data_IF_427936047967
#
_entry.id   IF_427936047967
#
_cell.length_a   1.000
_cell.length_b   1.000
_cell.length_c   1.000
_cell.angle_alpha   90.00
_cell.angle_beta   90.00
_cell.angle_gamma   90.00
#
_symmetry.space_group_name_H-M   'P 1'
#
loop_
_entity.id
_entity.type
_entity.pdbx_description
1 polymer ?
#
# COMPACT_ATOMS: atom_id res chain seq x y z
N UNK A 1 -4.87 -47.26 -58.20
CA UNK A 1 -3.54 -46.61 -56.85
C UNK A 1 -3.80 -45.34 -57.48
N UNK A 2 -4.34 -43.96 -56.31
CA UNK A 2 -3.97 -42.90 -55.94
C UNK A 2 -5.29 -42.08 -54.85
N UNK A 3 -3.86 -42.15 -53.91
CA UNK A 3 -4.41 -40.92 -52.88
C UNK A 3 -5.72 -40.01 -52.76
N UNK A 4 -6.62 -40.05 -51.97
CA UNK A 4 -8.04 -39.40 -51.56
C UNK A 4 -6.59 -38.76 -50.36
N UNK A 5 -6.65 -37.36 -50.22
CA UNK A 5 -6.50 -36.72 -49.01
C UNK A 5 -7.63 -36.60 -47.58
N UNK A 6 -7.05 -37.14 -46.73
CA UNK A 6 -7.81 -36.94 -45.38
C UNK A 6 -7.48 -35.71 -44.28
N UNK A 7 -8.05 -34.56 -44.19
CA UNK A 7 -8.49 -33.95 -42.87
C UNK A 7 -8.09 -33.99 -42.06
N UNK A 8 -7.01 -34.30 -40.94
CA UNK A 8 -7.32 -34.90 -39.55
C UNK A 8 -7.23 -33.40 -38.54
N UNK A 9 -8.89 -33.61 -38.49
CA UNK A 9 -8.90 -32.45 -37.28
C UNK A 9 -8.36 -33.23 -35.79
N UNK A 10 -7.31 -32.10 -35.12
CA UNK A 10 -6.91 -32.54 -34.30
C UNK A 10 -8.53 -32.01 -33.16
N UNK A 11 -9.11 -33.03 -32.93
CA UNK A 11 -10.54 -32.67 -31.57
C UNK A 11 -9.43 -31.95 -30.29
N UNK A 12 -9.33 -30.65 -29.83
CA UNK A 12 -9.35 -30.62 -28.40
C UNK A 12 -10.31 -30.56 -27.84
N UNK A 13 -9.81 -31.86 -27.25
CA UNK A 13 -10.56 -32.38 -25.92
C UNK A 13 -10.62 -31.66 -24.66
N UNK A 14 -11.35 -30.48 -24.76
CA UNK A 14 -11.62 -29.55 -23.63
C UNK A 14 -12.20 -30.27 -22.63
N UNK A 15 -11.27 -31.08 -21.59
CA UNK A 15 -11.80 -31.33 -20.38
C UNK A 15 -12.07 -30.80 -19.13
N UNK A 16 -13.57 -30.33 -19.62
CA UNK A 16 -14.27 -28.75 -18.55
C UNK A 16 -14.51 -30.15 -17.22
N UNK A 17 -14.32 -29.91 -16.13
CA UNK A 17 -14.34 -30.33 -14.68
C UNK A 17 -15.66 -29.64 -14.61
N UNK A 18 -17.47 -30.37 -14.65
CA UNK A 18 -18.40 -29.81 -14.39
C UNK A 18 -18.19 -29.88 -12.56
N UNK A 19 -17.82 -28.66 -11.95
CA UNK A 19 -18.40 -28.94 -10.47
C UNK A 19 -19.00 -27.81 -10.50
N UNK A 20 -20.46 -27.95 -10.11
CA UNK A 20 -21.54 -27.44 -9.49
C UNK A 20 -21.28 -26.60 -8.56
N UNK A 21 -20.69 -25.40 -8.61
CA UNK A 21 -20.98 -24.67 -7.24
C UNK A 21 -22.13 -24.11 -7.25
N UNK A 22 -23.11 -24.35 -6.30
CA UNK A 22 -24.10 -23.55 -6.22
C UNK A 22 -23.27 -22.10 -5.66
N UNK A 23 -23.53 -20.78 -6.42
CA UNK A 23 -22.95 -19.44 -5.67
C UNK A 23 -24.25 -19.01 -5.08
N UNK A 24 -24.35 -19.48 -3.68
CA UNK A 24 -25.30 -18.75 -2.72
C UNK A 24 -24.04 -17.67 -2.68
N UNK A 25 -24.94 -16.75 -3.01
CA UNK A 25 -24.49 -14.55 -2.99
C UNK A 25 -24.16 -14.96 -1.31
N UNK A 26 -23.31 -15.57 -0.73
CA UNK A 26 -22.78 -14.64 0.39
C UNK A 26 -22.41 -13.80 0.19
N UNK A 27 -22.96 -12.45 0.23
CA UNK A 27 -22.62 -11.30 0.79
C UNK A 27 -21.40 -11.24 1.07
N UNK A 28 -20.40 -10.19 0.49
CA UNK A 28 -19.06 -9.99 1.43
C UNK A 28 -19.34 -9.94 2.67
N UNK A 29 -18.91 -10.42 3.77
CA UNK A 29 -18.91 -10.08 5.27
C UNK A 29 -17.74 -8.95 5.02
N UNK A 30 -17.95 -8.03 4.64
CA UNK A 30 -17.00 -6.75 5.04
C UNK A 30 -17.00 -7.00 6.82
N UNK A 31 -15.80 -8.14 7.07
CA UNK A 31 -15.15 -8.13 8.15
C UNK A 31 -14.74 -6.51 8.51
N UNK A 32 -15.41 -5.55 9.27
CA UNK A 32 -14.93 -3.98 9.56
C UNK A 32 -13.32 -4.74 10.31
N UNK A 33 -12.77 -4.06 8.67
CA UNK A 33 -11.31 -3.62 9.34
C UNK A 33 -11.36 -2.95 10.63
N UNK A 34 -10.69 -3.72 11.80
CA UNK A 34 -11.04 -3.15 12.89
C UNK A 34 -10.57 -1.98 13.13
N UNK A 35 -11.22 -0.59 13.39
CA UNK A 35 -10.96 0.42 13.12
C UNK A 35 -9.92 0.83 14.51
N UNK A 36 -8.29 1.28 13.42
CA UNK A 36 -7.60 0.67 13.98
C UNK A 36 -7.39 1.93 15.46
N UNK A 37 -7.67 1.77 16.55
CA UNK A 37 -7.96 2.52 17.62
C UNK A 37 -6.56 2.42 18.79
N UNK A 38 -5.74 3.09 17.63
CA UNK A 38 -4.78 3.53 17.93
C UNK A 38 -4.53 4.80 18.51
N UNK A 39 -4.46 5.75 19.67
CA UNK A 39 -4.50 6.62 20.00
C UNK A 39 -3.96 7.53 18.81
N UNK A 40 -4.45 8.57 19.11
CA UNK A 40 -3.91 9.66 18.00
C UNK A 40 -2.77 10.27 18.40
N UNK A 41 -1.53 10.27 17.95
CA UNK A 41 0.01 10.85 18.68
C UNK A 41 0.19 12.15 17.69
N UNK A 42 0.72 12.91 17.97
CA UNK A 42 1.76 14.19 18.01
C UNK A 42 2.70 13.90 17.86
N UNK A 43 3.35 13.96 16.54
CA UNK A 43 4.74 14.15 16.79
C UNK A 43 5.98 14.86 15.91
N UNK A 44 7.19 15.55 16.25
CA UNK A 44 7.72 16.42 15.35
C UNK A 44 9.17 15.21 14.48
N UNK A 45 9.19 15.82 13.36
CA UNK A 45 10.26 15.02 12.90
C UNK A 45 10.40 15.80 11.58
N UNK A 46 10.99 14.25 11.30
CA UNK A 46 11.82 15.11 9.46
C UNK A 46 10.85 13.82 8.45
N UNK A 47 10.49 14.73 7.24
CA UNK A 47 9.75 14.18 6.83
C UNK A 47 10.83 13.79 5.23
N UNK A 48 10.68 12.41 4.75
CA UNK A 48 11.80 12.00 3.28
C UNK A 48 10.86 11.57 2.58
N UNK A 49 10.84 12.29 1.01
CA UNK A 49 10.07 11.93 -0.02
C UNK A 49 10.89 11.60 -1.17
N UNK A 50 11.00 10.70 -1.75
CA UNK A 50 11.83 10.23 -3.04
C UNK A 50 10.62 9.34 -3.99
N UNK A 51 11.32 9.03 -4.88
CA UNK A 51 10.43 7.61 -5.91
C UNK A 51 10.32 6.50 -5.38
N UNK A 52 11.47 6.56 -4.10
CA UNK A 52 11.13 4.95 -3.98
C UNK A 52 10.99 4.90 -2.61
N UNK A 53 10.77 6.51 -1.11
CA UNK A 53 10.84 6.72 -0.32
C UNK A 53 9.86 7.22 0.08
N UNK A 54 8.70 7.03 1.29
CA UNK A 54 7.76 8.19 1.85
C UNK A 54 8.43 7.71 3.31
N UNK A 55 9.06 8.35 3.82
CA UNK A 55 9.37 8.11 5.23
C UNK A 55 9.32 8.98 6.64
N UNK A 56 8.84 8.72 7.60
CA UNK A 56 8.86 9.86 8.77
C UNK A 56 9.88 9.94 10.18
N UNK A 57 10.69 10.68 10.41
CA UNK A 57 11.59 10.25 11.40
C UNK A 57 11.40 10.68 12.53
N UNK A 58 11.25 10.16 13.83
CA UNK A 58 11.16 10.98 15.06
C UNK A 58 11.82 10.15 16.01
N UNK A 59 12.39 10.99 17.08
CA UNK A 59 12.84 9.92 18.27
C UNK A 59 13.98 9.01 17.99
N UNK A 60 14.03 8.94 16.77
CA UNK A 60 15.67 7.96 16.69
C UNK A 60 14.52 6.81 15.76
N UNK A 61 13.47 7.17 15.57
CA UNK A 61 12.84 5.90 14.84
C UNK A 61 11.66 6.57 13.29
N UNK A 62 12.18 5.09 12.40
CA UNK A 62 11.79 5.71 11.13
C UNK A 62 10.88 4.97 11.06
N UNK A 63 9.59 5.63 10.19
CA UNK A 63 7.96 5.05 10.10
C UNK A 63 7.95 5.17 8.38
N UNK A 64 7.32 4.42 8.02
CA UNK A 64 6.61 4.29 6.64
C UNK A 64 5.58 5.50 6.77
N UNK A 65 5.45 6.16 5.57
CA UNK A 65 4.71 7.05 6.02
C UNK A 65 3.45 6.55 4.83
N UNK A 66 2.08 5.84 6.41
CA UNK A 66 1.40 5.19 5.27
C UNK A 66 -0.27 5.98 5.18
N UNK A 67 -0.17 6.97 3.91
CA UNK A 67 -1.22 8.21 4.04
C UNK A 67 -0.50 9.58 4.22
N UNK A 68 -0.84 10.45 3.72
CA UNK A 68 0.09 11.53 4.11
C UNK A 68 -0.77 12.81 3.03
N UNK A 69 -1.80 13.04 2.62
CA UNK A 69 -2.03 14.06 1.74
C UNK A 69 -2.07 15.37 2.39
N UNK A 70 -2.10 15.77 3.60
CA UNK A 70 -1.66 16.89 4.37
C UNK A 70 0.02 17.00 4.29
N UNK A 71 0.75 16.27 3.73
CA UNK A 71 2.25 16.54 3.63
C UNK A 71 2.68 17.22 2.12
N UNK A 72 1.88 16.79 0.94
CA UNK A 72 1.72 17.28 -0.33
C UNK A 72 2.33 18.50 -0.62
N UNK A 73 1.11 19.20 -0.27
CA UNK A 73 1.29 20.73 -0.76
C UNK A 73 2.69 21.22 0.01
N UNK A 74 3.52 20.76 1.35
CA UNK A 74 4.71 21.17 1.18
C UNK A 74 5.76 20.83 0.20
N UNK A 75 5.67 19.36 0.39
CA UNK A 75 6.57 18.41 -0.44
C UNK A 75 6.76 18.80 -2.12
N UNK A 76 5.59 19.33 -2.64
CA UNK A 76 4.73 19.73 -4.12
C UNK A 76 6.02 20.82 -4.27
N UNK A 77 5.27 22.14 -3.22
CA UNK A 77 6.27 23.17 -2.89
C UNK A 77 7.57 23.15 -2.91
N UNK A 78 8.39 22.31 -2.17
CA UNK A 78 9.32 22.02 -2.35
C UNK A 78 10.11 21.27 -3.58
N UNK A 79 9.92 20.59 -4.02
CA UNK A 79 10.21 20.44 -5.20
C UNK A 79 10.05 21.08 -6.71
N UNK A 80 9.14 22.23 -6.62
CA UNK A 80 8.83 23.35 -7.61
C UNK A 80 10.12 24.23 -7.40
N UNK A 81 10.36 24.40 -5.78
CA UNK A 81 11.78 25.53 -5.61
C UNK A 81 12.81 25.25 -6.07
N UNK A 82 13.14 23.24 -5.74
CA UNK A 82 14.55 23.15 -5.59
C UNK A 82 14.74 22.41 -6.63
N UNK A 83 13.71 21.79 -7.85
CA UNK A 83 13.79 20.93 -9.33
C UNK A 83 14.26 19.61 -8.77
N UNK A 84 14.06 18.82 -7.50
CA UNK A 84 14.76 17.83 -7.20
C UNK A 84 13.52 17.12 -6.74
N UNK A 85 13.11 16.00 -7.09
CA UNK A 85 12.32 14.64 -6.63
C UNK A 85 12.32 14.59 -5.11
N UNK A 86 13.90 14.51 -4.47
CA UNK A 86 14.56 14.28 -3.61
C UNK A 86 13.60 15.47 -2.62
N UNK A 87 12.76 15.34 -1.43
CA UNK A 87 12.42 16.31 -0.36
C UNK A 87 12.49 15.83 0.76
N UNK A 88 13.33 17.16 1.60
CA UNK A 88 13.31 16.64 3.21
C UNK A 88 12.99 18.15 3.34
N UNK A 89 11.88 17.22 4.17
CA UNK A 89 11.06 18.69 5.32
C UNK A 89 11.53 18.85 6.63
N UNK A 90 12.48 19.30 6.90
CA UNK A 90 12.53 19.27 8.68
C UNK A 90 11.46 20.23 9.45
N UNK A 91 11.52 19.61 11.06
CA UNK A 91 10.79 20.02 11.98
C UNK A 91 9.47 20.33 11.74
N UNK A 92 8.74 18.82 11.04
CA UNK A 92 7.22 18.97 10.56
C UNK A 92 6.62 18.06 11.89
N UNK A 93 5.41 18.83 12.32
CA UNK A 93 4.98 18.13 13.31
C UNK A 93 3.89 17.53 12.35
N UNK A 94 3.21 16.92 13.07
CA UNK A 94 2.10 15.38 12.63
C UNK A 94 1.24 15.28 13.51
N UNK A 95 -0.20 15.50 13.27
CA UNK A 95 -1.03 14.31 14.24
C UNK A 95 -1.18 13.51 13.10
N UNK A 96 -1.94 12.03 13.79
CA UNK A 96 -1.84 11.05 13.28
C UNK A 96 -1.67 9.74 14.83
N UNK A 97 -1.83 8.27 13.16
CA UNK A 97 -1.72 7.09 14.20
C UNK A 97 -0.45 6.48 13.84
N UNK A 98 0.32 5.87 14.33
CA UNK A 98 1.38 4.81 14.48
C UNK A 98 0.76 3.54 13.88
N UNK A 99 1.48 2.75 13.37
CA UNK A 99 0.51 1.41 12.93
C UNK A 99 1.58 0.16 12.71
N UNK A 100 1.27 -0.73 13.11
CA UNK A 100 2.18 -1.57 13.81
C UNK A 100 2.01 -3.04 12.86
N UNK A 101 3.20 -4.10 12.74
CA UNK A 101 2.71 -5.39 11.87
C UNK A 101 1.75 -5.97 12.53
N UNK A 102 1.66 -5.74 13.50
CA UNK A 102 0.44 -6.94 13.77
C UNK A 102 -1.09 -6.64 13.67
N UNK A 103 -0.92 -5.26 13.75
CA UNK A 103 -2.22 -4.00 12.86
C UNK A 103 -2.09 -4.11 11.44
N UNK A 104 -1.36 -4.88 10.56
CA UNK A 104 -1.24 -5.25 9.43
C UNK A 104 -1.43 -6.59 9.25
N UNK A 105 -1.56 -7.51 9.78
CA UNK A 105 -2.13 -8.78 9.30
C UNK A 105 -0.49 -9.29 9.14
N UNK A 106 0.52 -9.07 10.38
CA UNK A 106 1.53 -9.34 10.25
C UNK A 106 2.95 -9.04 9.30
N UNK A 107 2.59 -8.03 8.16
CA UNK A 107 3.30 -7.56 7.42
C UNK A 107 3.94 -6.57 7.80
N UNK A 108 4.94 -6.39 6.76
CA UNK A 108 5.63 -5.19 6.88
C UNK A 108 5.14 -4.19 6.16
N UNK A 109 5.32 -2.69 6.30
CA UNK A 109 4.88 -1.43 5.44
C UNK A 109 5.92 -1.12 4.98
N UNK A 110 5.70 -0.18 3.29
CA UNK A 110 6.62 -0.24 2.55
C UNK A 110 6.73 -0.86 1.48
N UNK A 111 8.14 -0.58 0.35
CA UNK A 111 8.18 -1.27 -0.09
C UNK A 111 9.16 -2.64 -0.10
N UNK A 112 8.36 -4.18 -0.43
CA UNK A 112 9.14 -5.40 0.21
C UNK A 112 8.33 -5.82 1.94
N UNK A 113 8.01 -4.64 2.29
CA UNK A 113 7.69 -4.79 3.90
C UNK A 113 9.07 -4.42 4.56
N UNK A 114 10.00 -3.54 4.63
CA UNK A 114 10.83 -3.12 4.85
C UNK A 114 10.70 -2.59 6.11
N UNK A 115 9.52 -1.97 6.49
CA UNK A 115 9.45 -0.86 7.91
C UNK A 115 8.26 -1.91 8.52
N UNK A 116 8.52 -1.65 9.90
CA UNK A 116 8.20 -2.34 10.87
C UNK A 116 6.91 -1.67 11.52
N UNK A 117 6.93 -0.62 11.38
CA UNK A 117 6.00 0.50 11.88
C UNK A 117 5.49 1.61 10.52
N UNK A 118 4.53 2.10 10.42
CA UNK A 118 4.00 3.45 9.72
C UNK A 118 3.32 4.03 10.54
N UNK A 119 3.32 5.40 10.12
CA UNK A 119 2.75 6.83 10.19
C UNK A 119 1.52 7.08 9.28
N UNK A 120 -0.02 7.04 9.75
CA UNK A 120 -0.68 7.64 9.13
C UNK A 120 -0.88 8.68 9.47
N UNK A 121 -0.82 10.20 8.65
CA UNK A 121 -0.87 11.24 8.92
C UNK A 121 -2.22 12.04 8.65
N UNK A 122 -2.93 12.16 9.80
CA UNK A 122 -4.49 12.74 9.42
C UNK A 122 -3.95 14.21 9.28
N UNK A 123 -3.27 15.06 9.99
CA UNK A 123 -3.02 16.51 9.85
C UNK A 123 -1.57 16.98 9.91
N UNK A 124 -1.49 18.06 9.81
CA UNK A 124 -0.32 18.54 10.29
C UNK A 124 -0.41 19.36 11.30
N UNK A 125 0.46 20.32 12.50
CA UNK A 125 0.12 20.94 13.53
C UNK A 125 1.27 22.00 13.17
#
# INVERSE_FOLDING_TARGET
>A
MNKFLFPILIALTACSPQNKIETSAAKPTETPVEKNSGDTVKMTGTVHYSLEQAEFTANGKTYFINGGESLMDQVEKNRLSSGSYNVTLNNVCIQGKVLTKEQNQGNGFGPLGKYSQAVSVESLC
#
